data_IF_698263846944
#
_entry.id   IF_698263846944
#
_cell.length_a   1.000
_cell.length_b   1.000
_cell.length_c   1.000
_cell.angle_alpha   90.00
_cell.angle_beta   90.00
_cell.angle_gamma   90.00
#
_symmetry.space_group_name_H-M   'P 1'
#
loop_
_entity.id
_entity.type
_entity.pdbx_description
1 polymer ?
#
# COMPACT_ATOMS: atom_id res chain seq x y z
N UNK A 1 -50.21 -7.58 -2.78
CA UNK A 1 -49.33 -6.65 -3.10
C UNK A 1 -47.86 -7.31 -3.18
N UNK A 2 -47.27 -7.81 -3.91
CA UNK A 2 -45.77 -8.05 -3.95
C UNK A 2 -44.85 -7.35 -4.65
N UNK A 3 -44.32 -6.41 -3.79
CA UNK A 3 -43.23 -5.42 -4.11
C UNK A 3 -42.02 -6.33 -4.64
N UNK A 4 -42.28 -6.50 -6.15
CA UNK A 4 -40.62 -7.22 -6.41
C UNK A 4 -39.40 -6.03 -6.21
N UNK A 5 -38.63 -7.23 -5.44
CA UNK A 5 -37.22 -6.09 -5.13
C UNK A 5 -36.71 -6.19 -6.41
N UNK A 6 -36.60 -4.98 -7.13
CA UNK A 6 -35.88 -4.75 -8.01
C UNK A 6 -33.85 -5.15 -7.42
N UNK A 7 -33.63 -6.40 -7.71
CA UNK A 7 -32.20 -6.49 -8.02
C UNK A 7 -31.38 -5.32 -8.27
N UNK A 8 -30.72 -4.43 -8.04
CA UNK A 8 -29.57 -3.65 -8.54
C UNK A 8 -28.54 -4.52 -9.50
N UNK A 9 -29.15 -4.39 -10.46
CA UNK A 9 -28.39 -5.24 -11.65
C UNK A 9 -26.95 -4.37 -11.49
N UNK A 10 -25.85 -5.18 -11.34
CA UNK A 10 -24.22 -4.42 -11.05
C UNK A 10 -23.69 -4.14 -12.02
N UNK A 11 -22.98 -3.33 -12.03
CA UNK A 11 -22.63 -2.40 -13.28
C UNK A 11 -22.08 -3.56 -13.92
N UNK A 12 -22.60 -3.78 -16.03
CA UNK A 12 -22.44 -4.09 -16.62
C UNK A 12 -20.82 -3.69 -16.82
N UNK A 13 -20.55 -5.29 -17.25
CA UNK A 13 -19.23 -5.31 -17.79
C UNK A 13 -18.85 -5.69 -18.89
N UNK A 14 -17.81 -5.14 -19.89
CA UNK A 14 -17.63 -5.29 -21.26
C UNK A 14 -15.96 -5.05 -21.32
N UNK A 15 -15.59 -6.33 -22.29
CA UNK A 15 -14.19 -6.35 -22.29
C UNK A 15 -13.57 -6.28 -23.47
N UNK A 16 -12.82 -4.85 -24.00
CA UNK A 16 -12.71 -5.11 -25.20
C UNK A 16 -10.93 -6.06 -25.64
N UNK A 17 -10.87 -6.00 -26.46
CA UNK A 17 -9.58 -6.49 -26.75
C UNK A 17 -8.43 -5.76 -27.22
N UNK A 18 -7.38 -6.13 -26.22
CA UNK A 18 -6.27 -5.36 -25.70
C UNK A 18 -5.25 -5.96 -26.07
N UNK A 19 -3.47 -5.29 -26.43
CA UNK A 19 -2.60 -5.62 -26.38
C UNK A 19 -1.77 -6.44 -24.91
N UNK A 20 -1.20 -7.05 -25.34
CA UNK A 20 -0.39 -7.71 -24.10
C UNK A 20 0.97 -7.21 -24.30
N UNK A 21 1.68 -6.63 -22.58
CA UNK A 21 2.33 -5.64 -22.67
C UNK A 21 3.93 -6.45 -22.08
N UNK A 22 4.95 -5.68 -21.72
CA UNK A 22 6.62 -6.56 -20.89
C UNK A 22 5.79 -6.98 -19.80
N UNK A 23 6.67 -8.06 -18.89
CA UNK A 23 6.38 -8.35 -17.68
C UNK A 23 6.99 -7.36 -16.53
N UNK A 24 8.36 -6.88 -17.07
CA UNK A 24 9.26 -6.39 -16.94
C UNK A 24 9.50 -5.39 -17.65
N UNK A 25 9.27 -3.96 -17.70
CA UNK A 25 10.00 -2.60 -17.80
C UNK A 25 10.71 -1.96 -17.49
N UNK A 26 11.35 -1.07 -18.36
CA UNK A 26 12.16 0.20 -17.43
C UNK A 26 10.92 0.74 -17.12
N UNK A 27 10.12 1.20 -18.00
CA UNK A 27 8.57 2.31 -17.20
C UNK A 27 8.27 1.26 -15.81
N UNK A 28 8.40 0.49 -15.72
CA UNK A 28 7.52 -0.27 -14.50
C UNK A 28 9.02 0.00 -12.72
N UNK A 29 10.05 -0.18 -13.70
CA UNK A 29 11.09 0.39 -12.97
C UNK A 29 11.50 1.51 -12.42
N UNK A 30 11.01 2.33 -12.98
CA UNK A 30 10.91 3.97 -12.56
C UNK A 30 9.61 3.82 -12.03
N UNK A 31 8.76 3.42 -11.82
CA UNK A 31 7.17 3.59 -10.92
C UNK A 31 7.35 3.43 -9.57
N UNK A 32 7.88 2.24 -9.73
CA UNK A 32 9.08 1.78 -8.41
C UNK A 32 9.09 2.81 -7.49
N UNK A 33 10.27 4.04 -7.60
CA UNK A 33 10.25 4.88 -6.55
C UNK A 33 9.49 5.59 -6.22
N UNK A 34 7.91 5.68 -6.76
CA UNK A 34 6.91 5.67 -5.90
C UNK A 34 6.52 5.38 -5.22
N UNK A 35 6.00 3.81 -5.11
CA UNK A 35 5.71 3.07 -4.05
C UNK A 35 7.07 3.21 -2.62
N UNK A 36 8.12 3.27 -3.24
CA UNK A 36 9.23 3.63 -2.34
C UNK A 36 8.95 4.97 -1.62
N UNK A 37 8.52 6.11 -2.07
CA UNK A 37 8.13 7.06 -1.41
C UNK A 37 6.90 6.38 -0.57
N UNK A 38 5.86 6.09 -0.72
CA UNK A 38 4.74 5.61 -0.06
C UNK A 38 5.18 5.62 0.93
N UNK A 39 5.82 4.07 0.82
CA UNK A 39 6.80 3.42 1.89
C UNK A 39 6.97 3.74 3.00
N UNK A 40 8.26 4.89 2.51
CA UNK A 40 8.70 6.09 3.27
C UNK A 40 7.81 6.67 4.49
N UNK A 41 6.88 7.66 3.25
CA UNK A 41 5.65 8.27 3.62
C UNK A 41 4.85 7.17 4.85
N UNK A 42 4.57 6.64 4.67
CA UNK A 42 3.81 5.18 5.66
C UNK A 42 4.49 5.08 6.78
N UNK A 43 5.89 5.05 6.86
CA UNK A 43 6.28 4.73 8.13
C UNK A 43 6.20 6.00 8.87
N UNK A 44 6.75 7.14 8.05
CA UNK A 44 6.68 8.32 9.50
C UNK A 44 5.59 8.82 9.92
N UNK A 45 4.51 8.28 8.90
CA UNK A 45 2.58 8.33 9.11
C UNK A 45 2.43 7.63 10.51
N UNK A 46 2.20 6.36 9.87
CA UNK A 46 2.80 5.39 11.34
C UNK A 46 2.84 5.61 12.92
N UNK A 47 4.20 6.58 12.46
CA UNK A 47 5.06 7.02 13.43
C UNK A 47 4.25 8.13 14.72
N UNK A 48 4.07 8.56 13.83
CA UNK A 48 3.28 9.97 14.19
C UNK A 48 2.33 9.48 14.82
N UNK A 49 1.42 8.89 14.03
CA UNK A 49 -0.34 8.41 14.39
C UNK A 49 0.34 7.69 15.79
N UNK A 50 0.70 6.89 15.68
CA UNK A 50 1.18 5.56 16.88
C UNK A 50 1.68 6.75 18.13
N UNK A 51 2.69 7.62 17.70
CA UNK A 51 2.92 8.76 18.64
C UNK A 51 1.71 9.49 19.74
N UNK A 52 0.80 9.99 18.57
CA UNK A 52 -0.84 11.08 19.23
C UNK A 52 -1.21 9.68 19.97
N UNK A 53 -1.11 8.15 19.20
CA UNK A 53 -2.35 7.17 19.66
C UNK A 53 -1.57 6.41 20.37
N UNK A 54 -1.35 7.30 21.84
CA UNK A 54 0.00 6.27 22.90
C UNK A 54 -1.55 5.79 23.94
N UNK A 55 -2.37 5.29 23.73
CA UNK A 55 -3.53 4.84 24.21
C UNK A 55 -3.15 4.03 24.93
N UNK A 56 -3.52 3.98 26.59
CA UNK A 56 -3.56 2.86 27.42
C UNK A 56 -4.64 1.55 27.44
N UNK A 57 -5.40 2.12 26.43
CA UNK A 57 -6.40 1.06 26.24
C UNK A 57 -6.23 -0.46 24.92
N UNK A 58 -5.44 -1.70 25.32
CA UNK A 58 -4.72 -2.47 24.37
C UNK A 58 -5.62 -2.70 22.94
N UNK A 59 -7.14 -3.14 23.22
CA UNK A 59 -8.01 -3.39 22.14
C UNK A 59 -8.06 -2.15 21.29
N UNK A 60 -8.68 -1.08 21.87
CA UNK A 60 -8.45 0.28 20.83
C UNK A 60 -6.91 0.87 20.43
N UNK A 61 -6.11 0.39 20.87
CA UNK A 61 -4.77 0.52 20.35
C UNK A 61 -4.28 -0.38 18.74
N UNK A 62 -5.28 -1.53 19.26
CA UNK A 62 -5.15 -2.73 18.03
C UNK A 62 -6.26 -2.39 16.72
N UNK A 63 -7.17 -1.99 17.21
CA UNK A 63 -8.55 -1.60 16.24
C UNK A 63 -7.76 -0.60 15.32
N UNK A 64 -7.00 0.79 15.72
CA UNK A 64 -6.99 1.97 15.08
C UNK A 64 -5.40 1.43 14.57
N UNK A 65 -4.38 0.87 15.27
CA UNK A 65 -3.58 0.46 13.92
C UNK A 65 -3.55 -0.23 12.90
N UNK A 66 -5.01 -1.63 12.99
CA UNK A 66 -5.30 -2.19 11.98
C UNK A 66 -6.59 -1.56 11.10
N UNK A 67 -7.09 -0.54 11.49
CA UNK A 67 -7.43 0.45 10.99
C UNK A 67 -6.69 1.05 9.92
N UNK A 68 -5.50 1.45 10.15
CA UNK A 68 -4.64 2.24 9.83
C UNK A 68 -4.05 1.84 8.57
N UNK A 69 -3.55 0.71 8.85
CA UNK A 69 -2.90 -0.64 8.05
C UNK A 69 -3.48 -1.18 7.02
N UNK A 70 -4.85 -0.86 7.37
CA UNK A 70 -6.33 -1.53 6.03
C UNK A 70 -5.93 -0.29 5.30
N UNK A 71 -6.54 1.23 5.64
CA UNK A 71 -6.38 2.25 5.14
C UNK A 71 -5.27 2.57 4.26
N UNK A 72 -4.15 2.34 4.86
CA UNK A 72 -2.91 2.42 3.88
C UNK A 72 -2.75 1.74 2.48
N UNK A 73 -3.28 -0.18 3.22
CA UNK A 73 -3.67 -0.86 2.12
C UNK A 73 -4.34 -0.48 0.85
N UNK A 74 -5.99 -0.27 0.97
CA UNK A 74 -6.57 0.62 0.32
C UNK A 74 -6.13 1.97 -0.79
N UNK A 75 -4.99 2.44 0.06
CA UNK A 75 -4.54 3.66 -1.08
C UNK A 75 -3.47 2.70 -1.73
N UNK A 76 -2.74 2.03 -1.71
CA UNK A 76 -1.78 1.41 -2.20
C UNK A 76 -2.57 0.36 -3.75
N UNK A 77 -4.11 -0.03 -2.97
CA UNK A 77 -4.80 -0.47 -3.85
C UNK A 77 -5.63 0.21 -4.48
N UNK A 78 -5.89 1.40 -4.38
CA UNK A 78 -6.48 2.26 -5.37
C UNK A 78 -5.78 3.13 -6.14
N UNK A 79 -4.47 3.00 -6.36
CA UNK A 79 -3.27 3.75 -6.98
C UNK A 79 -2.77 2.64 -7.99
N UNK A 80 -2.49 1.17 -7.34
CA UNK A 80 -2.68 0.48 -8.23
C UNK A 80 -3.88 0.26 -9.14
N UNK A 81 -5.33 0.11 -8.60
CA UNK A 81 -6.34 -0.16 -9.63
C UNK A 81 -5.91 1.06 -10.48
N UNK A 82 -5.96 2.76 -10.62
CA UNK A 82 -5.98 3.98 -11.18
C UNK A 82 -4.86 2.94 -12.59
N UNK A 83 -3.69 3.00 -12.01
CA UNK A 83 -2.50 2.83 -12.83
C UNK A 83 -2.99 1.57 -14.00
N UNK A 84 -2.92 0.51 -13.08
CA UNK A 84 -3.84 -0.89 -13.94
C UNK A 84 -5.11 -0.55 -15.14
N UNK A 85 -6.02 0.46 -15.07
CA UNK A 85 -6.82 0.72 -15.37
C UNK A 85 -6.03 1.75 -16.38
N UNK A 86 -5.21 2.87 -16.38
CA UNK A 86 -4.99 3.26 -17.42
C UNK A 86 -3.99 2.32 -18.52
N UNK A 87 -2.99 1.63 -18.16
CA UNK A 87 -2.15 0.99 -19.00
C UNK A 87 -3.47 -0.18 -19.51
N UNK A 88 -4.27 -0.43 -19.18
CA UNK A 88 -5.22 -1.72 -20.15
C UNK A 88 -6.26 -0.49 -20.88
N UNK A 89 -6.49 0.90 -20.68
CA UNK A 89 -6.85 1.64 -21.98
C UNK A 89 -5.58 1.78 -22.56
N UNK A 90 -4.33 2.34 -22.15
CA UNK A 90 -3.27 2.27 -23.24
C UNK A 90 -3.47 0.93 -24.40
N UNK A 91 -3.45 -0.14 -23.77
CA UNK A 91 -3.35 -1.26 -24.61
C UNK A 91 -4.47 -1.56 -25.24
N UNK A 92 -5.59 -0.98 -25.24
CA UNK A 92 -6.88 -0.79 -26.25
C UNK A 92 -6.60 0.03 -27.24
N UNK A 93 -5.67 1.04 -26.86
CA UNK A 93 -5.52 1.95 -27.93
C UNK A 93 -3.99 1.56 -28.90
N UNK A 94 -3.37 0.89 -28.65
CA UNK A 94 -2.36 0.40 -28.99
C UNK A 94 -2.87 -1.14 -30.01
N UNK A 95 -3.56 -1.94 -29.36
CA UNK A 95 -4.44 -2.70 -30.16
C UNK A 95 -5.13 -2.14 -31.66
N UNK A 96 -5.97 -0.97 -31.50
CA UNK A 96 -6.81 -0.66 -32.60
C UNK A 96 -5.10 0.11 -33.77
N UNK A 97 -4.29 0.06 -32.87
CA UNK A 97 -3.40 1.02 -34.07
C UNK A 97 -2.21 -0.48 -34.54
N UNK A 98 -2.10 -1.19 -33.93
CA UNK A 98 -1.47 -2.57 -34.68
C UNK A 98 -2.54 -3.60 -35.78
N UNK A 99 -4.21 -3.21 -35.49
CA UNK A 99 -4.95 -3.60 -36.54
C UNK A 99 -4.70 -2.76 -37.51
N UNK A 100 -4.58 -1.54 -37.45
CA UNK A 100 -4.37 -0.28 -38.22
C UNK A 100 -3.22 -0.86 -39.13
N UNK A 101 -2.28 -1.86 -39.22
CA UNK A 101 -0.96 -2.37 -39.62
C UNK A 101 0.41 -1.51 -39.40
N UNK A 102 -0.18 -0.07 -38.74
CA UNK A 102 0.92 0.87 -37.86
C UNK A 102 2.13 0.34 -37.19
N UNK A 103 3.14 0.38 -37.18
CA UNK A 103 4.23 -0.22 -36.01
C UNK A 103 3.99 0.32 -34.75
N UNK A 104 4.20 -0.24 -33.84
CA UNK A 104 4.41 -0.12 -32.23
C UNK A 104 5.53 0.49 -32.01
N UNK A 105 6.11 1.26 -31.14
CA UNK A 105 7.15 1.32 -30.64
C UNK A 105 7.52 0.54 -29.47
N UNK A 106 8.65 -0.39 -29.21
CA UNK A 106 8.80 -1.25 -27.62
C UNK A 106 8.70 -0.14 -26.88
N UNK A 107 8.72 0.93 -26.63
CA UNK A 107 8.31 1.78 -25.51
C UNK A 107 6.95 2.03 -25.08
N UNK A 108 5.98 1.94 -26.29
CA UNK A 108 4.81 1.56 -26.09
C UNK A 108 4.24 0.32 -25.52
N UNK A 109 4.93 -0.61 -26.23
CA UNK A 109 4.50 -1.82 -25.49
C UNK A 109 4.84 -2.29 -24.13
N UNK A 110 6.07 -1.65 -23.82
CA UNK A 110 6.40 -1.53 -22.12
C UNK A 110 5.20 -0.86 -21.13
N UNK A 111 4.44 -0.01 -22.23
CA UNK A 111 3.43 0.88 -21.47
C UNK A 111 2.12 0.06 -21.39
N UNK A 112 1.86 -1.04 -22.08
CA UNK A 112 1.00 -2.19 -22.04
C UNK A 112 0.46 -2.80 -20.88
N UNK A 113 -0.74 -3.10 -20.81
CA UNK A 113 -0.64 -3.76 -19.42
C UNK A 113 -0.23 -5.19 -19.50
N UNK A 114 0.01 -5.75 -18.02
CA UNK A 114 0.51 -7.09 -17.81
C UNK A 114 0.08 -7.37 -16.32
N UNK A 115 -0.55 -8.63 -15.98
CA UNK A 115 -0.93 -8.32 -14.68
C UNK A 115 0.23 -8.57 -13.36
N UNK A 116 1.22 -9.32 -13.87
CA UNK A 116 2.61 -9.41 -13.24
C UNK A 116 3.03 -7.86 -13.38
N UNK A 117 3.28 -7.15 -13.89
CA UNK A 117 3.76 -5.77 -13.94
C UNK A 117 3.77 -4.80 -12.84
N UNK A 118 2.56 -5.13 -11.82
CA UNK A 118 2.18 -4.84 -10.63
C UNK A 118 2.88 -5.03 -9.50
N UNK A 119 2.79 -6.19 -9.69
CA UNK A 119 3.72 -7.13 -8.49
C UNK A 119 5.76 -6.80 -8.77
N UNK A 120 5.71 -6.78 -10.00
CA UNK A 120 7.14 -6.69 -10.28
C UNK A 120 7.62 -5.42 -9.92
N UNK A 121 6.50 -4.06 -9.85
CA UNK A 121 7.00 -2.61 -9.48
C UNK A 121 7.03 -2.64 -7.92
N UNK A 122 6.34 -3.24 -7.29
CA UNK A 122 5.81 -3.40 -5.80
C UNK A 122 7.08 -3.99 -5.53
N UNK A 123 8.15 -5.13 -6.14
CA UNK A 123 9.02 -5.91 -5.48
C UNK A 123 10.05 -4.92 -5.94
N UNK A 124 10.65 -3.94 -7.06
CA UNK A 124 11.65 -3.45 -7.39
C UNK A 124 11.42 -2.28 -6.22
N UNK A 125 10.58 -1.57 -5.74
CA UNK A 125 10.08 -0.13 -5.37
C UNK A 125 10.46 -1.07 -3.71
N UNK A 126 10.21 -1.59 -3.19
CA UNK A 126 10.29 -2.54 -1.95
C UNK A 126 11.35 -3.34 -1.74
N UNK A 127 12.48 -3.38 -3.02
CA UNK A 127 13.70 -4.00 -2.38
C UNK A 127 14.24 -3.65 -1.89
N UNK A 128 15.28 -2.52 -1.49
CA UNK A 128 15.93 -1.59 -0.88
C UNK A 128 15.10 -1.74 0.40
N UNK A 129 14.26 -1.75 1.32
CA UNK A 129 13.58 -1.96 2.39
C UNK A 129 13.88 -3.13 2.93
N UNK A 130 13.27 -4.17 2.19
CA UNK A 130 13.06 -6.00 2.64
C UNK A 130 15.02 -6.17 2.91
N UNK A 131 15.90 -5.68 1.99
CA UNK A 131 17.03 -6.01 1.99
C UNK A 131 18.03 -5.44 3.27
N UNK A 132 17.45 -4.46 3.43
CA UNK A 132 17.62 -3.41 5.28
C UNK A 132 17.18 -4.69 6.40
N UNK A 133 15.89 -4.66 6.05
CA UNK A 133 15.12 -6.07 6.93
C UNK A 133 15.88 -6.92 7.25
N UNK A 134 16.22 -7.58 5.76
CA UNK A 134 17.09 -8.97 5.60
C UNK A 134 18.34 -9.61 6.19
N UNK A 135 19.32 -7.54 6.36
CA UNK A 135 20.53 -8.09 6.99
C UNK A 135 20.14 -8.14 8.55
N UNK A 136 19.08 -7.10 9.13
CA UNK A 136 18.97 -7.11 10.08
C UNK A 136 17.99 -8.09 11.33
N UNK A 137 17.09 -8.72 10.61
CA UNK A 137 16.36 -10.14 11.25
C UNK A 137 17.18 -10.97 11.68
N UNK A 138 18.31 -11.47 11.68
CA UNK A 138 19.39 -12.16 12.12
C UNK A 138 19.97 -11.78 13.10
N UNK A 139 20.08 -10.31 13.34
CA UNK A 139 21.13 -9.82 14.11
C UNK A 139 20.19 -9.13 15.67
N UNK A 140 18.48 -9.28 15.65
CA UNK A 140 18.00 -9.32 16.42
C UNK A 140 18.03 -9.89 17.52
N UNK A 141 18.04 -9.13 18.53
CA UNK A 141 18.14 -9.66 20.30
C UNK A 141 17.10 -9.32 21.16
N UNK A 142 16.52 -10.48 21.76
CA UNK A 142 15.64 -9.68 22.99
C UNK A 142 15.98 -8.51 24.06
N UNK A 143 15.34 -7.32 23.59
CA UNK A 143 15.63 -5.93 24.59
C UNK A 143 15.82 -6.67 26.10
N UNK A 144 17.13 -6.82 26.62
CA UNK A 144 16.68 -6.95 27.96
C UNK A 144 17.14 -5.91 28.49
N UNK A 145 16.36 -5.20 29.92
CA UNK A 145 16.34 -4.17 30.68
C UNK A 145 18.26 -4.17 31.11
N UNK A 146 18.97 -3.47 30.60
CA UNK A 146 20.19 -2.78 31.34
C UNK A 146 19.91 -1.14 32.21
N UNK A 147 20.19 -1.25 33.50
CA UNK A 147 20.49 0.12 33.97
C UNK A 147 21.04 0.74 33.30
N UNK A 148 20.44 1.99 33.09
CA UNK A 148 19.91 2.64 32.49
C UNK A 148 21.47 3.90 32.86
N UNK A 149 21.66 4.84 31.94
CA UNK A 149 22.90 6.26 32.33
C UNK A 149 22.49 6.73 33.36
N UNK A 150 23.58 6.71 34.40
CA UNK A 150 23.38 8.14 35.58
C UNK A 150 22.63 9.40 35.41
N UNK A 151 21.53 9.63 35.75
CA UNK A 151 20.55 10.71 35.78
C UNK A 151 22.07 12.05 36.01
N UNK A 152 22.22 13.10 35.18
CA UNK A 152 23.14 14.15 35.61
C UNK A 152 23.03 14.72 36.91
N UNK A 153 22.07 15.04 37.56
CA UNK A 153 21.92 15.42 39.11
C UNK A 153 22.27 14.29 39.98
N UNK A 154 22.29 12.81 40.02
CA UNK A 154 23.47 12.00 40.83
C UNK A 154 24.69 12.24 40.49
N UNK A 155 25.29 12.50 39.48
CA UNK A 155 26.92 12.79 38.82
C UNK A 155 27.69 13.08 40.39
N UNK A 156 27.30 14.27 40.85
CA UNK A 156 27.68 14.80 42.01
C UNK A 156 27.81 14.16 42.80
N UNK A 157 26.88 12.90 43.22
CA UNK A 157 27.21 12.28 44.04
C UNK A 157 27.82 11.01 44.00
N UNK A 158 28.71 11.01 42.88
CA UNK A 158 30.14 10.53 42.82
C UNK A 158 30.89 10.01 43.29
N UNK A 159 31.37 11.32 43.98
CA UNK A 159 32.63 11.48 45.02
C UNK A 159 32.04 10.57 46.38
N UNK A 160 31.12 10.64 47.22
CA UNK A 160 30.90 10.22 48.49
C UNK A 160 31.47 8.74 48.37
N UNK A 161 32.52 8.67 49.01
CA UNK A 161 33.06 6.76 49.22
C UNK A 161 31.76 5.64 49.59
N UNK A 162 30.33 6.42 50.07
CA UNK A 162 29.66 5.17 50.66
C UNK A 162 28.26 5.17 49.31
N UNK A 163 28.36 6.05 48.57
CA UNK A 163 27.79 5.46 47.18
C UNK A 163 27.97 5.57 45.79
N UNK A 164 29.28 6.08 46.06
CA UNK A 164 30.16 5.74 44.57
C UNK A 164 30.09 4.94 43.63
N UNK A 165 30.41 3.87 44.42
CA UNK A 165 30.24 2.18 44.06
C UNK A 165 29.29 2.02 43.16
N UNK A 166 28.42 2.33 43.94
CA UNK A 166 26.74 1.42 43.32
C UNK A 166 26.54 2.39 42.14
N UNK A 167 27.11 4.07 42.32
CA UNK A 167 26.74 4.65 40.89
C UNK A 167 27.70 4.45 39.95
N UNK A 168 29.08 3.44 40.00
CA UNK A 168 29.60 3.25 38.94
C UNK A 168 28.91 1.87 37.94
N UNK A 169 28.00 1.42 39.12
CA UNK A 169 27.49 0.40 37.86
C UNK A 169 26.47 0.73 36.99
N UNK A 170 26.86 2.61 37.04
CA UNK A 170 25.14 2.79 36.11
C UNK A 170 26.30 3.58 35.15
N UNK A 171 27.68 3.11 35.02
CA UNK A 171 28.28 3.81 33.60
C UNK A 171 28.29 2.38 32.42
N UNK A 172 27.52 2.61 32.10
CA UNK A 172 27.45 2.04 30.57
C UNK A 172 27.34 2.29 29.62
N UNK A 173 28.45 3.14 29.02
CA UNK A 173 28.39 4.12 27.85
C UNK A 173 27.71 2.78 26.71
N UNK A 174 26.81 3.49 26.59
CA UNK A 174 25.81 2.60 25.55
C UNK A 174 26.70 3.22 24.32
N UNK A 175 27.24 2.57 23.51
CA UNK A 175 27.66 3.02 22.29
C UNK A 175 26.40 2.71 21.09
N UNK A 176 26.59 3.75 20.10
CA UNK A 176 25.50 3.59 19.60
C UNK A 176 26.30 3.17 18.20
N UNK A 177 25.78 1.86 17.89
CA UNK A 177 26.56 1.08 16.74
C UNK A 177 25.55 1.06 15.17
N UNK A 178 26.14 0.95 14.58
CA UNK A 178 25.39 0.07 13.59
C UNK A 178 24.10 -0.58 13.48
N UNK A 179 24.52 -1.72 14.04
CA UNK A 179 22.84 -2.38 14.60
C UNK A 179 21.98 -1.51 15.40
N UNK A 180 22.31 -0.34 16.31
CA UNK A 180 21.32 0.31 16.64
C UNK A 180 20.64 1.19 15.60
N UNK A 181 21.37 1.87 14.45
CA UNK A 181 21.04 2.64 13.48
C UNK A 181 20.22 1.66 12.88
N UNK A 182 20.17 0.14 12.15
CA UNK A 182 19.19 -0.72 11.14
C UNK A 182 18.25 -0.83 12.23
N UNK A 183 18.34 -0.64 13.80
CA UNK A 183 17.35 -1.54 14.79
C UNK A 183 16.43 -0.33 14.36
N UNK A 184 16.52 1.17 14.50
CA UNK A 184 15.78 2.28 14.29
C UNK A 184 15.15 2.29 13.21
N UNK A 185 15.78 1.75 12.02
CA UNK A 185 15.26 1.95 10.90
C UNK A 185 14.17 1.22 10.48
N UNK A 186 14.59 0.01 10.58
CA UNK A 186 13.18 -1.19 10.67
C UNK A 186 12.21 -0.88 11.97
N UNK A 187 12.45 -0.48 12.97
CA UNK A 187 11.65 -0.30 13.80
C UNK A 187 10.46 0.75 13.48
N UNK A 188 11.14 1.94 12.60
CA UNK A 188 9.71 2.99 11.91
C UNK A 188 9.24 1.75 10.69
N UNK A 189 9.76 0.95 10.22
CA UNK A 189 9.14 0.59 9.26
C UNK A 189 7.86 -0.18 9.84
N UNK A 190 8.43 -1.01 10.54
CA UNK A 190 7.23 -2.28 11.04
C UNK A 190 6.78 -1.36 12.51
N UNK A 191 6.83 -0.53 12.96
CA UNK A 191 6.27 0.27 13.74
C UNK A 191 4.40 -0.17 14.18
N UNK A 192 3.95 -0.34 12.96
CA UNK A 192 2.55 -0.05 13.72
C UNK A 192 2.09 -2.02 13.69
N UNK A 193 2.86 -2.60 13.23
CA UNK A 193 3.14 -4.12 13.78
C UNK A 193 3.72 -3.84 15.24
N UNK A 194 4.44 -3.23 15.20
CA UNK A 194 4.75 -3.18 16.99
C UNK A 194 4.25 -2.69 17.86
N UNK A 195 3.44 -1.55 17.51
CA UNK A 195 2.04 -1.04 18.90
C UNK A 195 1.04 -1.83 18.43
N UNK A 196 1.30 -2.97 17.75
CA UNK A 196 -0.05 -4.25 17.33
C UNK A 196 -0.01 -4.88 19.19
N UNK A 197 1.35 -5.59 19.15
CA UNK A 197 1.91 -6.26 20.16
C UNK A 197 1.79 -5.91 21.46
N UNK A 198 2.37 -4.19 21.12
CA UNK A 198 2.73 -4.06 22.68
C UNK A 198 3.93 -3.61 22.85
N UNK A 199 4.43 -2.14 23.65
CA UNK A 199 5.59 -2.03 23.59
C UNK A 199 6.30 -2.89 25.12
N UNK A 200 4.98 -3.55 25.92
CA UNK A 200 5.13 -4.49 27.00
C UNK A 200 5.87 -6.24 26.78
N UNK A 201 5.62 -5.95 25.74
CA UNK A 201 5.83 -7.51 24.98
C UNK A 201 7.14 -7.80 24.64
N UNK A 202 8.07 -7.97 25.02
CA UNK A 202 9.21 -8.11 24.71
C UNK A 202 9.70 -9.35 23.63
N UNK A 203 9.08 -10.65 24.28
CA UNK A 203 9.27 -11.77 22.71
C UNK A 203 8.15 -11.25 21.62
N UNK A 204 6.94 -10.63 21.53
CA UNK A 204 6.12 -10.15 20.21
C UNK A 204 7.08 -9.58 19.60
N UNK A 205 7.96 -8.24 20.16
CA UNK A 205 8.78 -7.66 19.93
C UNK A 205 9.75 -7.35 18.69
N UNK A 206 10.19 -8.80 19.14
CA UNK A 206 11.77 -9.69 18.86
C UNK A 206 10.78 -10.75 17.22
N UNK A 207 9.88 -10.99 17.60
CA UNK A 207 8.98 -11.61 17.04
C UNK A 207 8.63 -10.96 15.45
N UNK A 208 7.94 -9.62 15.74
CA UNK A 208 7.62 -8.58 14.67
C UNK A 208 9.23 -8.03 13.75
N UNK A 209 10.47 -7.42 14.85
CA UNK A 209 11.36 -7.66 13.72
C UNK A 209 12.33 -8.60 12.91
N UNK A 210 11.95 -9.62 13.41
CA UNK A 210 12.16 -11.06 12.66
C UNK A 210 11.55 -11.12 11.62
N UNK A 211 10.34 -10.90 11.58
CA UNK A 211 9.32 -10.79 10.65
C UNK A 211 9.32 -9.88 9.48
N UNK A 212 9.84 -8.77 10.39
CA UNK A 212 9.86 -7.27 9.19
C UNK A 212 10.32 -7.83 7.67
N UNK A 213 11.05 -8.72 7.31
CA UNK A 213 10.81 -8.62 5.89
C UNK A 213 9.94 -8.78 5.23
N UNK A 214 8.91 -9.37 5.82
CA UNK A 214 7.40 -9.68 5.16
C UNK A 214 6.65 -8.68 5.92
N UNK A 215 6.70 -8.51 7.02
CA UNK A 215 5.53 -7.07 7.05
C UNK A 215 5.57 -6.48 6.11
N UNK A 216 6.94 -5.37 5.83
CA UNK A 216 7.47 -4.51 5.24
C UNK A 216 6.79 -4.67 4.16
N UNK A 217 5.99 -6.31 3.29
CA UNK A 217 5.70 -6.36 2.33
C UNK A 217 4.50 -5.90 2.25
N UNK A 218 3.64 -6.57 3.19
CA UNK A 218 2.17 -6.50 3.27
C UNK A 218 1.44 -5.36 2.26
N UNK A 219 1.55 -4.26 3.14
CA UNK A 219 0.94 -2.90 2.81
C UNK A 219 1.39 -2.61 1.09
N UNK A 220 2.80 -2.74 0.57
CA UNK A 220 2.63 -2.49 -0.84
C UNK A 220 2.51 -3.85 -1.55
N UNK A 221 1.82 -4.98 -1.12
CA UNK A 221 1.22 -5.91 -1.98
C UNK A 221 0.22 -5.44 -2.38
N UNK A 222 -0.71 -4.88 -1.74
CA UNK A 222 -2.12 -4.52 -2.51
C UNK A 222 -1.71 -3.75 -3.39
N UNK A 223 -0.68 -2.99 -3.77
CA UNK A 223 -0.81 -2.54 -5.45
C UNK A 223 -0.65 -3.23 -6.05
N UNK A 224 0.20 -4.55 -6.42
CA UNK A 224 -0.14 -5.38 -7.16
C UNK A 224 -1.45 -6.16 -7.45
N UNK A 225 -2.43 -6.37 -6.25
CA UNK A 225 -3.74 -6.80 -6.34
C UNK A 225 -4.24 -5.51 -7.10
N UNK A 226 -4.29 -4.18 -6.98
CA UNK A 226 -4.75 -3.34 -7.37
C UNK A 226 -4.78 -3.33 -8.67
N UNK A 227 -3.54 -3.71 -9.20
CA UNK A 227 -3.10 -3.48 -10.37
C UNK A 227 -4.14 -4.21 -11.23
N UNK A 228 -3.65 -5.46 -10.62
CA UNK A 228 -4.54 -7.13 -11.42
C UNK A 228 -5.88 -6.56 -12.29
N UNK A 229 -6.70 -5.87 -10.57
CA UNK A 229 -8.30 -5.13 -11.06
C UNK A 229 -8.45 -4.44 -12.14
N UNK A 230 -7.73 -3.69 -12.64
CA UNK A 230 -7.70 -2.30 -13.71
C UNK A 230 -8.16 -3.04 -15.16
N UNK A 231 -8.53 -4.34 -15.68
CA UNK A 231 -8.89 -4.76 -16.39
C UNK A 231 -10.26 -4.93 -15.97
N UNK A 232 -10.63 -4.94 -14.63
CA UNK A 232 -12.34 -5.23 -14.39
C UNK A 232 -12.67 -3.96 -14.31
N UNK A 233 -11.89 -2.51 -13.72
CA UNK A 233 -12.11 -1.48 -13.81
C UNK A 233 -12.38 -1.01 -15.08
N UNK A 234 -11.34 -0.67 -16.27
CA UNK A 234 -11.82 -0.85 -17.82
C UNK A 234 -13.21 -1.67 -18.39
N UNK A 235 -13.35 -2.89 -17.60
CA UNK A 235 -14.46 -3.00 -18.55
C UNK A 235 -15.97 -2.48 -17.61
N UNK A 236 -15.65 -2.09 -16.66
CA UNK A 236 -16.62 -1.54 -15.95
C UNK A 236 -17.26 0.09 -16.55
N UNK A 237 -16.12 0.72 -17.29
CA UNK A 237 -16.32 1.58 -17.40
C UNK A 237 -16.88 2.04 -18.87
N UNK A 238 -16.61 1.13 -19.84
CA UNK A 238 -17.03 0.75 -20.77
C UNK A 238 -18.90 -0.08 -21.00
N UNK A 239 -18.88 -0.45 -19.43
CA UNK A 239 -20.29 -1.15 -19.90
C UNK A 239 -20.98 0.01 -19.22
N UNK A 240 -20.71 1.02 -18.06
CA UNK A 240 -21.35 2.37 -18.06
C UNK A 240 -21.44 3.20 -19.28
N UNK A 241 -20.70 2.98 -20.45
CA UNK A 241 -20.89 4.00 -21.59
C UNK A 241 -21.70 3.25 -22.13
N UNK A 242 -21.75 1.82 -22.06
CA UNK A 242 -22.91 1.11 -23.07
C UNK A 242 -24.45 1.14 -22.31
N UNK A 243 -24.34 0.93 -21.38
CA UNK A 243 -25.76 1.55 -20.86
C UNK A 243 -26.28 2.87 -20.72
N UNK A 244 -25.45 3.91 -21.04
CA UNK A 244 -25.42 5.43 -20.69
C UNK A 244 -25.98 5.57 -22.31
N UNK A 245 -25.00 4.66 -22.84
CA UNK A 245 -25.76 4.88 -24.86
C UNK A 245 -27.21 4.02 -24.74
N UNK A 246 -27.70 3.45 -24.21
CA UNK A 246 -28.70 2.42 -24.47
C UNK A 246 -29.87 3.04 -23.83
N UNK A 247 -29.58 3.93 -22.50
CA UNK A 247 -30.42 5.17 -21.52
C UNK A 247 -31.09 6.18 -22.84
N UNK A 248 -29.99 6.58 -23.47
CA UNK A 248 -30.24 7.63 -24.58
C UNK A 248 -31.26 7.36 -25.82
N UNK A 249 -30.43 6.00 -26.54
CA UNK A 249 -31.60 5.30 -27.42
C UNK A 249 -33.10 5.44 -26.93
N UNK A 250 -33.71 4.48 -25.74
CA UNK A 250 -34.81 4.80 -25.05
C UNK A 250 -35.49 5.97 -25.09
N UNK A 251 -34.68 6.97 -24.42
CA UNK A 251 -35.32 8.51 -24.83
C UNK A 251 -35.15 8.89 -25.89
N UNK A 252 -34.70 8.82 -26.67
CA UNK A 252 -34.63 9.09 -27.96
C UNK A 252 -36.27 9.12 -28.61
N UNK A 253 -36.10 7.08 -28.98
CA UNK A 253 -37.02 6.59 -29.64
C UNK A 253 -38.89 6.85 -28.75
N UNK A 254 -38.49 7.18 -27.52
CA UNK A 254 -39.85 7.80 -26.82
C UNK A 254 -40.33 8.77 -27.56
N UNK A 255 -39.41 9.74 -27.08
CA UNK A 255 -39.39 11.30 -27.86
C UNK A 255 -40.09 11.06 -29.12
N UNK A 256 -39.23 10.40 -30.10
CA UNK A 256 -39.76 10.17 -31.57
C UNK A 256 -41.39 9.89 -31.50
N UNK A 257 -41.66 8.42 -30.62
CA UNK A 257 -43.08 8.05 -30.54
C UNK A 257 -44.15 8.77 -30.23
N UNK A 258 -43.89 9.57 -28.97
CA UNK A 258 -44.61 11.10 -28.57
C UNK A 258 -44.91 11.83 -29.73
N UNK A 259 -43.99 12.27 -30.06
CA UNK A 259 -44.33 13.17 -31.12
C UNK A 259 -44.85 13.03 -32.48
N UNK A 260 -44.60 11.21 -32.77
CA UNK A 260 -45.56 10.81 -34.03
C UNK A 260 -47.14 10.76 -33.31
N UNK A 261 -47.36 10.51 -32.03
CA UNK A 261 -48.91 10.19 -31.40
C UNK A 261 -49.05 11.73 -31.46
N UNK A 262 -48.50 13.43 -31.00
CA UNK A 262 -48.96 14.23 -31.02
C UNK A 262 -49.26 14.86 -32.65
N UNK A 263 -48.59 14.41 -33.21
CA UNK A 263 -48.66 14.78 -34.61
C UNK A 263 -50.23 14.11 -35.52
N UNK A 264 -50.67 13.13 -35.01
CA UNK A 264 -51.55 12.56 -35.02
C UNK A 264 -52.82 12.94 -34.21
N UNK A 265 -52.89 13.36 -33.45
CA UNK A 265 -54.01 13.81 -32.70
C UNK A 265 -54.32 16.00 -33.18
N UNK A 266 -53.75 16.27 -34.17
CA UNK A 266 -53.76 17.39 -35.39
C UNK A 266 -54.26 17.06 -36.42
#
# INVERSE_FOLDING_TARGET
MDKGASAKKGPKLVYKPWLKGHRASRLAARRSGRIAGYLVMSAFAFFFIGQLLSVDIPWMRVLINLALLGLMGLVYYSEGAHVGEGDVAFAEIAHVRHEEGKNIPGKDIDRCFHPAKGFFTVLVGAAPFVLICLIYAPLTRLATYSLGVLPAWLEGYRSRADIGLALGYYQQHIFFGFVDALRLIVRLLVFPFVNLVGAHNAPGILWVERLSPILVMIAPLWYGVGYRQGERLRAMVHGGIATSHSRKRRRETRAKQVARENKQLL
#
